data_IF_299472485901
#
_entry.id   IF_299472485901
#
_cell.length_a   1.000
_cell.length_b   1.000
_cell.length_c   1.000
_cell.angle_alpha   90.00
_cell.angle_beta   90.00
_cell.angle_gamma   90.00
#
_symmetry.space_group_name_H-M   'P 1'
#
loop_
_entity.id
_entity.type
_entity.pdbx_description
1 polymer ?
#
# COMPACT_ATOMS: atom_id res chain seq x y z
N UNK A 1 6.44 -1.60 6.98
CA UNK A 1 5.68 -1.51 5.40
C UNK A 1 4.29 -0.65 5.27
N UNK A 2 3.50 -0.79 5.55
CA UNK A 2 2.09 -0.17 6.15
C UNK A 2 2.12 1.17 6.18
N UNK A 3 2.70 1.57 7.53
CA UNK A 3 2.93 3.21 7.95
C UNK A 3 3.88 4.01 6.91
N UNK A 4 4.47 3.48 5.96
CA UNK A 4 5.25 3.83 4.92
C UNK A 4 4.71 4.06 3.46
N UNK A 5 3.60 3.19 3.35
CA UNK A 5 2.51 3.57 1.91
C UNK A 5 1.69 4.39 2.64
N UNK A 6 1.33 4.51 3.91
CA UNK A 6 0.84 5.75 4.54
C UNK A 6 1.16 7.62 4.52
N UNK A 7 2.14 6.82 4.91
CA UNK A 7 3.18 8.57 4.28
C UNK A 7 3.61 9.05 2.88
N UNK A 8 3.54 7.91 2.12
CA UNK A 8 3.45 8.31 1.13
C UNK A 8 1.76 9.13 0.39
N UNK A 9 0.85 7.75 0.86
CA UNK A 9 -0.40 8.32 0.48
C UNK A 9 -0.75 10.00 0.75
N UNK A 10 0.03 10.41 2.32
CA UNK A 10 -0.27 12.05 2.30
C UNK A 10 0.38 13.33 1.96
N UNK A 11 1.30 12.45 1.19
CA UNK A 11 1.90 13.37 -0.11
C UNK A 11 1.31 13.54 -1.40
N UNK A 12 0.11 12.51 -1.64
CA UNK A 12 -0.35 12.26 -2.71
C UNK A 12 -1.68 12.61 -2.86
N UNK A 13 -2.19 13.96 -3.47
CA UNK A 13 -3.44 14.37 -3.63
C UNK A 13 -5.07 13.23 -4.07
N UNK A 14 -4.56 12.14 -4.55
CA UNK A 14 -5.72 11.23 -5.23
C UNK A 14 -6.07 10.70 -4.14
N UNK A 15 -5.52 10.09 -3.26
CA UNK A 15 -5.69 10.09 -1.98
C UNK A 15 -6.61 10.95 -0.56
N UNK A 16 -6.97 12.35 -0.98
CA UNK A 16 -7.77 12.80 -0.08
C UNK A 16 -9.05 12.84 -0.25
N UNK A 17 -9.59 12.11 -1.17
CA UNK A 17 -10.74 11.49 -0.95
C UNK A 17 -11.45 10.43 -0.62
N UNK A 18 -10.84 9.80 -0.29
CA UNK A 18 -10.75 8.30 0.85
C UNK A 18 -10.75 9.00 2.48
N UNK A 19 -11.70 7.94 2.93
CA UNK A 19 -11.76 7.98 3.81
C UNK A 19 -10.46 7.86 4.92
N UNK A 20 -10.05 8.71 5.70
CA UNK A 20 -8.12 7.64 6.16
C UNK A 20 -8.50 6.40 6.94
N UNK A 21 -9.56 5.82 7.00
CA UNK A 21 -9.63 4.29 7.72
C UNK A 21 -9.86 3.36 6.65
N UNK A 22 -10.42 3.84 5.55
CA UNK A 22 -10.16 3.40 4.46
C UNK A 22 -8.35 3.22 3.92
N UNK A 23 -7.72 4.22 4.09
CA UNK A 23 -7.02 3.95 3.39
C UNK A 23 -5.99 3.27 4.15
N UNK A 24 -6.15 3.79 5.81
CA UNK A 24 -5.16 2.26 7.03
C UNK A 24 -5.67 0.79 6.15
N UNK A 25 -6.82 0.84 6.22
CA UNK A 25 -7.20 -0.66 6.02
C UNK A 25 -6.87 -0.95 4.43
N UNK A 26 -6.73 -0.15 3.47
CA UNK A 26 -5.90 -0.78 2.53
C UNK A 26 -4.47 -0.80 2.40
N UNK A 27 -3.77 0.42 3.12
CA UNK A 27 -2.52 -0.18 3.52
C UNK A 27 -1.95 -1.57 3.82
N UNK A 28 -2.70 -1.86 5.03
CA UNK A 28 -2.59 -3.27 5.64
C UNK A 28 -2.62 -3.96 4.55
N UNK A 29 -3.87 -4.43 3.75
CA UNK A 29 -4.21 -5.27 3.01
C UNK A 29 -2.74 -5.11 1.69
N UNK A 30 -2.30 -4.05 1.10
CA UNK A 30 -1.75 -3.91 0.17
C UNK A 30 -0.56 -4.57 0.86
N UNK A 31 0.15 -4.06 1.92
CA UNK A 31 1.14 -4.54 2.46
C UNK A 31 1.24 -6.86 2.72
N UNK A 32 -0.05 -7.05 3.33
CA UNK A 32 -0.14 -8.24 3.51
C UNK A 32 -0.40 -9.09 2.04
N UNK A 33 -0.45 -8.51 0.96
CA UNK A 33 -0.77 -9.36 -0.48
C UNK A 33 0.50 -9.07 -1.08
N UNK A 34 1.53 -7.91 -0.85
CA UNK A 34 3.09 -7.85 -1.28
C UNK A 34 3.50 -8.71 -0.14
N UNK A 35 3.12 -9.63 0.78
CA UNK A 35 4.35 -10.37 1.65
C UNK A 35 3.70 -11.97 1.60
N UNK A 36 3.25 -11.93 0.40
CA UNK A 36 2.22 -13.22 -0.04
C UNK A 36 1.62 -13.89 1.35
N UNK A 37 0.93 -13.33 2.04
CA UNK A 37 0.05 -13.90 2.88
C UNK A 37 -0.91 -14.63 2.66
N UNK A 38 -1.39 -15.95 3.01
CA UNK A 38 -2.07 -16.73 2.16
C UNK A 38 -3.53 -15.72 2.59
N UNK A 39 -3.87 -15.41 3.13
CA UNK A 39 -5.45 -14.75 3.53
C UNK A 39 -4.78 -13.16 3.64
N UNK A 40 -4.85 -12.08 2.65
CA UNK A 40 -4.32 -11.02 3.19
C UNK A 40 -5.98 -10.26 3.77
N UNK A 41 -6.93 -10.82 3.56
CA UNK A 41 -8.04 -10.26 4.88
C UNK A 41 -8.63 -11.18 5.47
N UNK A 42 -8.07 -11.32 6.86
CA UNK A 42 -8.91 -12.20 7.41
C UNK A 42 -10.18 -11.66 8.09
N UNK A 43 -11.06 -12.79 8.32
CA UNK A 43 -12.43 -12.40 8.70
C UNK A 43 -12.57 -11.19 10.05
N UNK A 44 -11.08 -11.33 10.58
CA UNK A 44 -11.48 -10.59 12.44
C UNK A 44 -11.17 -9.07 11.57
N UNK A 45 -10.41 -8.98 10.39
CA UNK A 45 -10.13 -7.47 10.04
C UNK A 45 -11.54 -6.81 9.55
N UNK A 46 -12.21 -7.46 8.76
CA UNK A 46 -13.73 -7.13 8.48
C UNK A 46 -14.60 -7.04 9.82
N UNK A 47 -14.51 -8.12 10.48
CA UNK A 47 -15.16 -7.72 11.85
C UNK A 47 -14.73 -6.34 12.19
N UNK A 48 -13.29 -6.29 12.81
CA UNK A 48 -13.43 -4.48 13.31
C UNK A 48 -13.32 -3.82 12.26
N UNK A 49 -13.14 -3.56 11.24
CA UNK A 49 -13.04 -2.63 10.10
C UNK A 49 -14.48 -2.56 9.67
N UNK A 50 -14.94 -3.42 9.33
CA UNK A 50 -16.34 -3.62 8.95
C UNK A 50 -16.12 -2.95 7.61
N UNK A 51 -14.77 -3.20 6.53
CA UNK A 51 -14.43 -3.12 5.18
C UNK A 51 -14.73 -4.66 4.65
N UNK A 52 -15.06 -5.12 3.75
CA UNK A 52 -14.55 -6.04 2.52
C UNK A 52 -13.67 -5.93 1.79
N UNK A 53 -12.78 -7.08 1.23
CA UNK A 53 -11.64 -6.65 0.91
C UNK A 53 -12.23 -5.85 -0.95
N UNK A 54 -13.18 -5.82 -1.05
CA UNK A 54 -14.19 -5.78 -2.13
C UNK A 54 -13.86 -4.10 -1.89
N UNK A 55 -14.58 -3.57 -1.23
CA UNK A 55 -14.71 -1.73 -0.16
C UNK A 55 -13.33 -1.26 -0.44
N UNK A 56 -11.96 -1.88 -0.23
CA UNK A 56 -11.01 -1.53 -0.57
C UNK A 56 -9.89 -1.12 -1.70
N UNK A 57 -10.59 -2.01 -2.04
CA UNK A 57 -10.32 -2.43 -4.23
C UNK A 57 -9.79 -1.56 -4.91
N UNK A 58 -10.58 -0.29 -4.84
CA UNK A 58 -10.26 0.62 -5.33
C UNK A 58 -8.94 1.91 -4.50
N UNK A 59 -8.94 1.90 -3.77
CA UNK A 59 -7.83 2.25 -2.87
C UNK A 59 -6.87 1.91 -3.21
N UNK A 60 -6.82 0.46 -2.71
CA UNK A 60 -5.14 -0.95 -2.95
C UNK A 60 -4.96 -0.32 -4.53
N UNK A 61 -5.88 -0.58 -5.15
CA UNK A 61 -5.38 0.00 -6.74
C UNK A 61 -4.44 1.16 -6.80
N UNK A 62 -5.17 2.12 -6.32
CA UNK A 62 -4.59 3.33 -6.64
C UNK A 62 -3.36 3.30 -5.44
N UNK A 63 -2.83 2.84 -4.52
CA UNK A 63 -1.50 2.79 -3.75
C UNK A 63 -0.73 1.36 -4.58
N UNK A 64 -1.26 0.97 -5.34
CA UNK A 64 -0.01 -0.18 -6.38
C UNK A 64 0.44 0.62 -7.43
N UNK A 65 -0.17 1.60 -7.82
CA UNK A 65 0.38 2.68 -8.80
C UNK A 65 1.24 3.84 -8.57
N UNK A 66 0.70 4.09 -7.18
CA UNK A 66 1.62 5.17 -6.36
C UNK A 66 2.82 4.17 -5.85
N UNK A 67 3.08 3.19 -5.15
CA UNK A 67 4.51 2.43 -5.40
C UNK A 67 5.10 2.75 -6.87
N UNK A 68 5.01 1.77 -7.59
CA UNK A 68 5.39 1.46 -9.13
C UNK A 68 6.00 2.97 -9.37
N UNK A 69 5.46 4.17 -8.83
CA UNK A 69 6.11 5.63 -9.50
C UNK A 69 6.88 6.02 -8.53
N UNK A 70 7.12 5.43 -7.38
CA UNK A 70 7.65 5.95 -6.35
C UNK A 70 9.10 7.01 -6.89
N UNK A 71 9.53 5.98 -7.57
CA UNK A 71 11.07 5.52 -7.53
C UNK A 71 11.50 7.02 -8.71
N UNK A 72 10.38 7.23 -9.23
CA UNK A 72 10.29 8.09 -10.84
C UNK A 72 9.92 9.52 -9.91
N UNK A 73 9.31 9.68 -8.66
CA UNK A 73 8.57 10.44 -8.16
C UNK A 73 9.66 11.59 -7.56
N UNK A 74 9.40 13.05 -8.27
CA UNK A 74 9.89 13.82 -7.32
C UNK A 74 10.14 14.06 -5.88
N UNK A 75 9.45 13.46 -5.39
CA UNK A 75 9.00 13.44 -3.59
C UNK A 75 9.61 12.59 -3.19
N UNK A 76 10.55 12.65 -2.67
CA UNK A 76 11.08 11.47 -1.97
C UNK A 76 11.72 11.77 -0.60
N UNK A 77 10.85 12.46 -0.18
CA UNK A 77 11.13 12.92 1.65
C UNK A 77 10.63 11.41 2.21
N UNK A 78 9.39 10.89 1.90
CA UNK A 78 9.14 9.83 2.53
C UNK A 78 9.59 8.73 2.40
N UNK A 79 10.11 7.90 1.02
CA UNK A 79 11.19 7.91 0.67
C UNK A 79 12.44 7.44 1.45
N UNK A 80 13.71 8.65 1.36
CA UNK A 80 14.58 8.87 2.50
C UNK A 80 13.81 8.60 4.14
N UNK A 81 13.00 9.37 4.54
CA UNK A 81 12.80 8.69 6.05
C UNK A 81 12.55 7.45 6.12
N UNK A 82 12.10 6.96 5.55
CA UNK A 82 12.09 5.44 5.39
C UNK A 82 13.17 4.69 4.98
N UNK A 83 14.04 5.02 4.36
CA UNK A 83 15.75 4.19 4.26
C UNK A 83 16.28 4.44 4.99
N UNK A 84 16.58 5.44 6.06
CA UNK A 84 17.06 5.05 7.64
C UNK A 84 17.08 3.84 8.43
N UNK A 85 18.00 2.67 8.33
CA UNK A 85 17.90 1.77 8.86
C UNK A 85 17.91 1.36 10.29
N UNK A 86 18.24 2.39 10.86
CA UNK A 86 18.28 2.49 12.71
C UNK A 86 16.59 2.75 13.20
N UNK A 87 16.31 3.50 12.31
CA UNK A 87 14.56 4.26 12.72
C UNK A 87 13.62 3.20 12.27
N UNK A 88 14.02 3.32 11.18
CA UNK A 88 12.62 2.54 10.31
C UNK A 88 13.10 1.37 9.53
N UNK A 89 14.28 0.30 10.12
CA UNK A 89 14.59 -0.51 9.28
C UNK A 89 14.80 -0.77 7.71
N UNK A 90 15.17 0.66 7.42
CA UNK A 90 15.37 0.39 5.81
C UNK A 90 14.06 -0.18 4.59
N UNK A 91 13.23 -0.18 5.82
CA UNK A 91 11.34 -0.24 4.83
C UNK A 91 11.15 -0.31 3.45
N UNK A 92 12.06 1.15 3.06
CA UNK A 92 11.70 1.41 1.52
C UNK A 92 12.65 0.92 0.85
N UNK A 93 13.59 0.36 1.08
CA UNK A 93 14.15 -0.38 0.23
C UNK A 93 14.33 -1.75 0.03
N UNK A 94 13.43 -2.46 1.15
CA UNK A 94 12.97 -3.71 0.82
C UNK A 94 12.26 -4.28 -0.55
N UNK A 95 13.06 -5.23 -0.81
CA UNK A 95 13.02 -6.16 -2.16
C UNK A 95 12.07 -6.34 -2.77
N UNK A 96 11.08 -6.81 -2.12
CA UNK A 96 9.25 -6.89 -2.38
C UNK A 96 8.75 -5.78 -3.12
N UNK A 97 9.30 -4.70 -2.93
CA UNK A 97 8.78 -3.39 -3.63
C UNK A 97 9.17 -2.93 -4.81
N UNK A 98 10.41 -3.76 -5.06
CA UNK A 98 10.89 -4.21 -6.25
C UNK A 98 10.79 -5.13 -7.60
N UNK A 99 9.58 -5.59 -7.03
CA UNK A 99 8.73 -6.96 -7.54
C UNK A 99 7.75 -5.78 -8.51
N UNK A 100 8.22 -5.68 -9.40
CA UNK A 100 7.41 -5.18 -10.54
C UNK A 100 5.89 -5.60 -10.96
N UNK A 101 6.29 -6.66 -11.08
CA UNK A 101 4.71 -7.74 -11.53
C UNK A 101 3.67 -7.96 -10.96
N UNK A 102 4.29 -8.38 -9.05
CA UNK A 102 3.02 -8.34 -8.49
C UNK A 102 1.81 -6.86 -8.73
N UNK A 103 2.80 -5.85 -8.12
CA UNK A 103 2.72 -4.16 -8.48
C UNK A 103 1.86 -4.04 -9.26
N UNK A 104 1.92 -4.50 -10.82
CA UNK A 104 1.01 -4.27 -12.03
C UNK A 104 -0.21 -4.95 -11.98
N UNK A 105 -0.14 -6.31 -11.41
CA UNK A 105 -1.31 -7.03 -11.20
C UNK A 105 -2.37 -6.49 -10.62
N UNK A 106 -1.83 -5.95 -9.17
CA UNK A 106 -2.69 -5.35 -8.55
C UNK A 106 -3.04 -3.83 -8.65
N UNK A 107 -2.13 -3.46 -10.15
CA UNK A 107 -2.84 -1.99 -10.37
C UNK A 107 -4.02 -2.49 -11.78
N UNK A 108 -3.78 -3.37 -12.22
CA UNK A 108 -4.72 -3.59 -13.15
C UNK A 108 -5.67 -3.42 -13.10
N UNK A 109 -7.11 -3.05 -13.95
CA UNK A 109 -8.38 -2.67 -13.26
C UNK A 109 -9.28 -4.26 -13.03
N UNK A 110 -9.02 -5.19 -13.49
CA UNK A 110 -9.65 -6.48 -13.92
C UNK A 110 -9.57 -7.29 -12.60
N UNK A 111 -8.49 -7.55 -11.63
CA UNK A 111 -7.96 -8.76 -11.11
C UNK A 111 -8.61 -9.34 -9.73
N UNK A 112 -9.49 -8.65 -9.62
CA UNK A 112 -10.17 -8.53 -8.04
C UNK A 112 -11.89 -8.97 -8.35
N UNK A 113 -12.22 -10.09 -9.04
CA UNK A 113 -13.89 -10.84 -9.05
C UNK A 113 -13.35 -12.11 -8.18
#
# INVERSE_FOLDING_TARGET
>A
MAGYILDLTLTDVKFVHFVPSVVAASAILVTRIIFDIKEPWEHSFAYHTKYSQHDLTKCVKKMAKMLLSVKLSKQKAAFSKYSCKEMYCGVSNHPVLNDDLLLKELANEETLV
#
